data_IF_089265998781
#
_entry.id   IF_089265998781
#
_cell.length_a   1.000
_cell.length_b   1.000
_cell.length_c   1.000
_cell.angle_alpha   90.00
_cell.angle_beta   90.00
_cell.angle_gamma   90.00
#
_symmetry.space_group_name_H-M   'P 1'
#
loop_
_entity.id
_entity.type
_entity.pdbx_description
1 polymer ?
#
# COMPACT_ATOMS: atom_id res chain seq x y z
N UNK A 1 -11.53 -5.23 -3.86
CA UNK A 1 -10.46 -5.46 -4.37
C UNK A 1 -9.29 -4.86 -4.23
N UNK A 2 -7.89 -5.61 -3.36
CA UNK A 2 -7.11 -4.70 -2.77
C UNK A 2 -6.03 -5.12 -3.51
N UNK A 3 -5.23 -3.63 -4.21
CA UNK A 3 -4.37 -3.59 -4.68
C UNK A 3 -2.81 -4.34 -4.02
N UNK A 4 -2.64 -3.63 -2.74
CA UNK A 4 -1.49 -3.78 -1.73
C UNK A 4 -1.71 -5.28 -0.84
N UNK A 5 -2.13 -6.12 -1.77
CA UNK A 5 -2.63 -7.50 -1.04
C UNK A 5 -1.27 -8.06 -0.22
N UNK A 6 -1.47 -9.10 1.16
CA UNK A 6 -0.62 -9.58 2.08
C UNK A 6 0.37 -10.32 0.88
N UNK A 7 -0.30 -11.01 0.10
CA UNK A 7 0.53 -11.86 -0.81
C UNK A 7 1.79 -10.73 -2.09
N UNK A 8 1.19 -9.36 -1.89
CA UNK A 8 1.83 -8.43 -3.19
C UNK A 8 2.77 -7.85 -1.85
N UNK A 9 2.67 -7.39 -0.49
CA UNK A 9 3.57 -7.43 0.56
C UNK A 9 4.55 -8.20 0.55
N UNK A 10 4.70 -9.40 0.68
CA UNK A 10 5.21 -10.31 1.06
C UNK A 10 6.53 -10.28 -0.35
N UNK A 11 6.14 -10.19 -1.82
CA UNK A 11 6.59 -10.54 -2.97
C UNK A 11 7.78 -9.39 -3.16
N UNK A 12 7.16 -8.00 -1.88
CA UNK A 12 8.05 -6.97 -1.76
C UNK A 12 9.15 -7.33 -0.53
N UNK A 13 9.08 -8.50 0.21
CA UNK A 13 9.63 -8.43 1.70
C UNK A 13 9.21 -8.01 2.65
N UNK A 14 8.06 -7.70 2.44
CA UNK A 14 7.51 -6.81 3.48
C UNK A 14 6.59 -8.02 4.02
N UNK A 15 6.91 -8.38 5.67
CA UNK A 15 6.37 -9.68 5.96
C UNK A 15 5.60 -8.93 7.49
N UNK A 16 3.78 -8.90 6.87
CA UNK A 16 3.35 -8.71 8.11
C UNK A 16 2.65 -10.06 9.05
N UNK A 17 2.96 -9.93 10.37
CA UNK A 17 2.44 -11.16 11.18
C UNK A 17 1.48 -11.35 11.11
N UNK A 18 0.74 -12.69 12.18
CA UNK A 18 -0.70 -13.43 12.29
C UNK A 18 -1.15 -12.19 12.61
N UNK A 19 -0.40 -11.49 13.96
CA UNK A 19 -1.23 -10.53 14.80
C UNK A 19 -1.57 -9.31 14.43
N UNK A 20 -0.35 -8.49 13.61
CA UNK A 20 -0.74 -7.39 12.91
C UNK A 20 -1.77 -7.73 12.06
N UNK A 21 -1.81 -8.91 11.10
CA UNK A 21 -2.70 -8.92 10.47
C UNK A 21 -4.64 -9.30 10.95
N UNK A 22 -4.29 -9.29 12.22
CA UNK A 22 -6.11 -10.03 12.99
C UNK A 22 -6.23 -8.48 13.65
N UNK A 23 -5.08 -7.64 13.71
CA UNK A 23 -5.55 -6.41 14.23
C UNK A 23 -6.12 -5.27 13.47
N UNK A 24 -5.63 -5.61 11.90
CA UNK A 24 -6.06 -4.95 10.66
C UNK A 24 -7.45 -4.79 10.17
N UNK A 25 -8.16 -4.28 10.23
CA UNK A 25 -9.54 -4.51 9.85
C UNK A 25 -9.59 -5.22 8.17
N UNK A 26 -10.09 -4.97 7.58
CA UNK A 26 -10.93 -5.63 6.55
C UNK A 26 -10.55 -4.63 5.34
N UNK A 27 -10.78 -3.07 5.80
CA UNK A 27 -10.24 -2.07 4.76
C UNK A 27 -9.05 -1.72 5.16
N UNK A 28 -7.87 -2.70 5.95
CA UNK A 28 -6.37 -2.23 5.77
C UNK A 28 -5.57 -1.76 4.43
N UNK A 29 -5.89 -2.88 3.92
CA UNK A 29 -5.14 -3.10 2.29
C UNK A 29 -5.81 -2.18 1.64
N UNK A 30 -6.94 -1.41 1.60
CA UNK A 30 -7.23 -0.05 0.65
C UNK A 30 -6.49 0.81 1.22
N UNK A 31 -6.76 0.75 3.22
CA UNK A 31 -6.33 2.21 3.39
C UNK A 31 -4.75 2.29 2.86
N UNK A 32 -3.83 0.90 3.31
CA UNK A 32 -2.69 1.11 3.01
C UNK A 32 -2.57 2.02 1.39
N UNK A 33 -3.01 1.13 0.47
CA UNK A 33 -2.96 1.44 -0.63
C UNK A 33 -3.36 2.71 -1.12
N UNK A 34 -4.02 3.59 -0.61
CA UNK A 34 -4.52 5.30 -0.96
C UNK A 34 -3.24 5.43 -0.31
N UNK A 35 -3.10 5.94 0.77
CA UNK A 35 -1.61 6.25 1.91
C UNK A 35 -0.56 6.14 1.01
N UNK A 36 0.40 5.05 -0.11
CA UNK A 36 1.02 5.13 -0.86
C UNK A 36 0.90 5.50 -1.96
N UNK A 37 -0.55 5.32 -2.24
CA UNK A 37 -0.86 6.06 -3.91
C UNK A 37 -0.40 8.06 -3.30
N UNK A 38 -1.10 8.15 -2.37
CA UNK A 38 -0.79 9.77 -2.25
C UNK A 38 0.43 10.00 -1.56
N UNK A 39 1.35 9.45 -1.21
CA UNK A 39 2.94 9.68 -1.05
C UNK A 39 3.80 9.36 -1.84
N UNK A 40 3.27 8.52 -3.29
CA UNK A 40 4.03 8.47 -4.80
C UNK A 40 3.37 10.04 -5.49
N UNK A 41 2.17 10.18 -5.07
CA UNK A 41 1.63 11.11 -5.94
C UNK A 41 2.71 12.25 -5.84
N UNK A 42 3.18 12.98 -5.60
CA UNK A 42 4.25 13.94 -5.13
C UNK A 42 5.30 13.48 -6.14
N UNK A 43 5.65 12.29 -6.17
CA UNK A 43 6.80 11.70 -6.60
C UNK A 43 6.49 11.51 -8.11
N UNK A 44 5.20 11.68 -8.98
CA UNK A 44 4.59 10.83 -10.04
C UNK A 44 4.81 12.16 -10.85
N UNK A 45 5.03 11.97 -11.88
CA UNK A 45 4.78 12.84 -13.18
C UNK A 45 3.30 13.31 -13.53
N UNK A 46 2.20 14.19 -14.06
CA UNK A 46 0.79 13.78 -14.91
C UNK A 46 0.70 12.91 -15.43
N UNK A 47 1.56 12.95 -16.67
CA UNK A 47 1.39 11.28 -17.21
C UNK A 47 1.57 10.06 -16.47
N UNK A 48 2.19 9.75 -15.49
CA UNK A 48 2.37 8.60 -14.77
C UNK A 48 1.03 8.51 -14.07
N UNK A 49 0.64 9.98 -12.98
CA UNK A 49 -0.61 9.77 -12.39
C UNK A 49 -1.80 9.52 -13.53
N UNK A 50 -1.93 9.96 -14.93
CA UNK A 50 -2.84 9.12 -16.03
C UNK A 50 -3.00 8.25 -16.07
N UNK A 51 -1.82 7.81 -15.93
CA UNK A 51 -1.58 6.39 -16.49
C UNK A 51 -1.77 5.05 -15.55
N UNK A 52 -1.71 5.89 -14.49
CA UNK A 52 -1.53 5.03 -12.69
C UNK A 52 -3.37 4.90 -12.51
N UNK A 53 -3.98 5.89 -12.66
CA UNK A 53 -5.57 5.97 -12.54
C UNK A 53 -6.23 5.45 -14.12
N UNK A 54 -5.72 5.17 -15.36
CA UNK A 54 -6.44 4.28 -16.16
C UNK A 54 -6.39 2.39 -15.80
N UNK A 55 -5.09 2.17 -15.04
CA UNK A 55 -4.33 0.93 -14.59
C UNK A 55 -5.49 0.43 -13.66
N UNK A 56 -5.28 1.10 -12.88
CA UNK A 56 -6.52 0.99 -11.52
C UNK A 56 -7.69 0.78 -11.77
N UNK A 57 -8.11 1.26 -12.95
CA UNK A 57 -9.60 0.53 -13.57
C UNK A 57 -9.67 -0.52 -14.63
N UNK A 58 -8.34 -1.07 -14.57
CA UNK A 58 -8.29 -2.05 -15.38
C UNK A 58 -7.87 -3.66 -14.70
N UNK A 59 -6.61 -3.48 -14.52
CA UNK A 59 -6.51 -4.83 -13.65
C UNK A 59 -5.19 -4.45 -12.62
N UNK A 60 -5.33 -5.21 -11.29
CA UNK A 60 -4.60 -5.12 -9.82
C UNK A 60 -3.06 -5.79 -10.20
N UNK A 61 -2.71 -6.64 -11.11
CA UNK A 61 -1.86 -7.20 -11.29
C UNK A 61 -1.11 -6.58 -12.39
N UNK A 62 -1.29 -6.21 -13.54
CA UNK A 62 -0.76 -4.87 -14.16
C UNK A 62 -0.47 -3.91 -13.42
N UNK A 63 -1.00 -3.08 -12.59
CA UNK A 63 -0.60 -2.12 -11.72
C UNK A 63 0.29 -2.58 -10.50
N UNK A 64 0.45 -3.57 -9.85
CA UNK A 64 1.59 -3.80 -8.75
C UNK A 64 2.99 -4.07 -10.31
N UNK A 65 2.56 -4.61 -11.14
CA UNK A 65 4.38 -4.35 -12.21
C UNK A 65 4.38 -3.11 -12.34
N UNK A 66 3.31 -2.05 -12.73
CA UNK A 66 3.61 -0.89 -12.91
C UNK A 66 4.21 -0.24 -11.57
N UNK A 67 3.87 -0.11 -10.47
CA UNK A 67 4.48 0.73 -9.40
C UNK A 67 5.87 -0.23 -9.42
N UNK A 68 5.89 -1.44 -9.33
CA UNK A 68 6.88 -1.79 -8.93
C UNK A 68 8.15 -1.62 -10.04
N UNK A 69 7.71 -1.31 -11.27
CA UNK A 69 8.77 -0.55 -12.26
C UNK A 69 8.76 0.98 -12.24
N UNK A 70 8.33 1.52 -11.86
CA UNK A 70 8.05 3.18 -11.75
C UNK A 70 8.39 3.66 -10.62
N UNK A 71 8.72 3.08 -9.72
CA UNK A 71 8.31 3.46 -7.91
C UNK A 71 9.49 2.71 -7.39
N UNK A 72 10.69 3.28 -7.37
CA UNK A 72 12.38 2.41 -7.08
C UNK A 72 12.17 1.98 -5.99
N UNK A 73 11.20 2.77 -5.23
CA UNK A 73 11.36 3.33 -3.38
C UNK A 73 10.00 2.64 -3.11
N UNK A 74 9.67 2.15 -3.88
CA UNK A 74 7.95 1.40 -3.89
C UNK A 74 7.89 0.64 -2.10
N UNK A 75 9.18 -0.30 -2.15
CA UNK A 75 9.22 -1.48 -1.10
C UNK A 75 9.29 -0.18 0.71
N UNK A 76 10.32 0.56 0.14
CA UNK A 76 10.31 1.19 1.20
C UNK A 76 8.92 2.39 1.87
N UNK A 77 8.72 2.71 0.71
CA UNK A 77 7.27 3.77 0.85
C UNK A 77 5.68 2.68 1.55
N UNK A 78 6.18 1.57 1.22
CA UNK A 78 4.89 1.02 1.75
C UNK A 78 5.04 0.54 3.03
N UNK A 79 6.48 0.22 3.44
CA UNK A 79 6.50 -0.31 4.77
C UNK A 79 6.56 0.56 5.60
N UNK A 80 7.06 1.69 5.24
CA UNK A 80 6.48 3.09 6.30
C UNK A 80 5.24 3.40 6.76
N UNK A 81 4.51 3.60 5.38
CA UNK A 81 2.99 3.35 5.29
C UNK A 81 2.69 2.31 6.16
N UNK A 82 2.75 0.97 6.09
CA UNK A 82 2.40 0.21 7.20
C UNK A 82 2.84 0.04 8.76
N UNK A 83 4.29 0.87 8.63
CA UNK A 83 4.44 1.39 10.13
C UNK A 83 3.85 2.16 10.84
N UNK A 84 3.26 2.92 10.04
CA UNK A 84 2.61 4.57 10.35
C UNK A 84 1.12 3.34 10.77
N UNK A 85 0.67 2.70 9.91
CA UNK A 85 -0.71 2.32 10.57
C UNK A 85 -0.42 1.42 11.23
N UNK A 86 0.40 0.79 11.62
CA UNK A 86 0.87 0.05 13.06
C UNK A 86 0.73 0.75 14.40
N UNK A 87 1.25 1.98 14.05
CA UNK A 87 1.64 2.69 14.91
C UNK A 87 -0.14 3.47 15.37
N UNK A 88 -0.95 4.12 14.53
CA UNK A 88 -2.24 4.50 14.54
C UNK A 88 -3.10 3.47 15.02
N UNK A 89 -3.24 2.45 14.24
CA UNK A 89 -3.80 1.26 15.28
C UNK A 89 -3.50 0.79 16.85
N UNK A 90 -2.32 0.80 17.04
CA UNK A 90 -2.26 0.40 18.42
C UNK A 90 -2.36 1.81 19.43
N UNK A 91 -2.74 3.09 19.01
CA UNK A 91 -2.83 4.22 19.52
C UNK A 91 -3.83 4.07 19.83
N UNK A 92 -4.87 4.00 19.12
CA UNK A 92 -6.62 3.60 18.83
C UNK A 92 -7.10 2.43 19.75
N UNK A 93 -6.22 1.32 20.03
CA UNK A 93 -6.40 0.33 20.73
C UNK A 93 -6.11 0.84 22.74
N UNK A 94 -5.70 1.62 22.78
CA UNK A 94 -5.19 2.41 23.67
C UNK A 94 -5.90 2.91 24.09
N UNK A 95 -7.57 3.20 23.15
CA UNK A 95 -8.10 4.08 24.19
C UNK A 95 -9.20 3.66 24.66
N UNK A 96 -9.51 2.19 25.00
CA UNK A 96 -10.56 1.58 25.29
C UNK A 96 -10.24 1.06 27.38
#
# INVERSE_FOLDING_TARGET
>A
MAVLTQNFLQSLGIELDETTLQAFSDHFETTLFERVVESILDELSDDQLTELSTLREQNDEQLQSWLQANIPNLSEIIQDEVDILLGDLAEDSEKF
#
